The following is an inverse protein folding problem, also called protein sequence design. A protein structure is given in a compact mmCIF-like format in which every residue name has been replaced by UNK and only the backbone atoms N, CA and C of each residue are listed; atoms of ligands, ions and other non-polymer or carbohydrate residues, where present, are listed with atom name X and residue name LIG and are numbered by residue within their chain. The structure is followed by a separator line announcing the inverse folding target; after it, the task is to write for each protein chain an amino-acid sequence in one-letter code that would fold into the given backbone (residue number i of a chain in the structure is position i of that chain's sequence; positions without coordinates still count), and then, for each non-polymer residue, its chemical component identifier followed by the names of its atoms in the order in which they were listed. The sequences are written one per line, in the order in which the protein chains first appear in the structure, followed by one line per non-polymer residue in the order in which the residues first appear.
data_IF_470560327384
#
_entry.id   IF_470560327384
#
_cell.length_a   1.000
_cell.length_b   1.000
_cell.length_c   1.000
_cell.angle_alpha   90.00
_cell.angle_beta   90.00
_cell.angle_gamma   90.00
#
_symmetry.space_group_name_H-M   'P 1'
#
loop_
_entity.id
_entity.type
_entity.pdbx_description
1 polymer ?
#
# COMPACT_ATOMS: atom_id res chain seq x y z
N UNK A 1 2.78 8.78 -14.20
CA UNK A 1 3.06 8.07 -13.76
C UNK A 1 2.41 8.43 -12.38
N UNK A 2 1.19 8.14 -11.79
CA UNK A 2 1.11 9.29 -10.51
C UNK A 2 1.37 7.86 -9.07
N UNK A 3 1.49 8.36 -8.46
CA UNK A 3 1.93 7.40 -7.29
C UNK A 3 1.19 8.20 -5.63
N UNK A 4 0.07 7.32 -5.64
CA UNK A 4 -0.32 7.65 -4.22
C UNK A 4 0.36 6.64 -3.24
N UNK A 5 1.04 7.12 -1.83
CA UNK A 5 1.17 6.61 -0.63
C UNK A 5 0.25 6.96 0.82
N UNK A 6 -0.21 5.79 1.31
CA UNK A 6 -1.05 6.37 2.28
C UNK A 6 -0.06 5.91 3.35
N UNK A 7 0.60 6.59 4.43
CA UNK A 7 0.65 5.83 5.50
C UNK A 7 -0.40 5.73 6.53
N UNK A 8 -0.61 4.89 7.22
CA UNK A 8 -2.33 4.73 8.18
C UNK A 8 -1.34 4.43 9.22
N UNK A 9 -0.87 5.32 10.05
CA UNK A 9 -0.70 5.25 11.62
C UNK A 9 -1.18 5.74 12.48
N UNK A 10 -1.16 5.03 13.74
CA UNK A 10 -1.83 5.18 14.74
C UNK A 10 -2.36 6.85 15.18
N UNK A 11 -0.54 7.91 14.90
CA UNK A 11 -0.43 8.78 14.97
C UNK A 11 -1.32 9.89 13.88
N UNK A 12 -2.59 10.20 13.58
CA UNK A 12 -3.41 11.20 13.13
C UNK A 12 -2.37 12.04 11.85
N UNK A 13 -1.53 11.01 10.84
CA UNK A 13 -1.75 11.83 9.36
C UNK A 13 -1.91 10.44 8.46
N UNK A 14 -3.06 10.75 8.13
CA UNK A 14 -3.22 10.58 6.34
C UNK A 14 -2.38 12.19 6.04
N UNK A 15 -1.54 12.54 5.22
CA UNK A 15 -0.94 13.45 4.08
C UNK A 15 -2.56 13.85 3.68
N UNK A 16 -3.70 13.97 4.53
CA UNK A 16 -4.99 15.04 3.70
C UNK A 16 -4.89 16.05 4.85
N UNK A 17 -4.84 17.30 4.33
CA UNK A 17 -5.25 17.92 5.30
C UNK A 17 -6.79 18.23 6.32
N UNK A 18 -6.55 18.16 7.37
CA UNK A 18 -7.76 18.21 8.06
C UNK A 18 -8.93 19.27 7.32
N UNK A 19 -9.76 18.35 7.05
CA UNK A 19 -11.23 18.84 6.46
C UNK A 19 -12.23 18.51 7.77
N UNK A 20 -13.38 19.23 8.12
CA UNK A 20 -14.55 18.73 8.50
C UNK A 20 -15.29 17.82 8.03
N UNK A 21 -15.23 16.50 8.35
CA UNK A 21 -15.50 15.11 7.45
C UNK A 21 -14.68 13.72 7.62
N UNK A 22 -15.35 13.37 6.73
CA UNK A 22 -14.48 11.56 6.64
C UNK A 22 -13.73 11.80 5.56
N UNK A 23 -12.24 11.76 5.71
CA UNK A 23 -11.33 12.02 4.74
C UNK A 23 -11.17 10.95 3.50
N UNK A 24 -12.04 9.76 3.50
CA UNK A 24 -12.07 9.08 2.59
C UNK A 24 -12.41 9.04 1.52
N UNK A 25 -13.83 10.16 0.78
CA UNK A 25 -13.86 10.35 -0.63
C UNK A 25 -12.42 10.99 -1.36
N UNK A 26 -12.12 11.56 -0.72
CA UNK A 26 -10.82 12.70 -1.15
C UNK A 26 -9.75 11.41 -1.28
N UNK A 27 -9.66 10.45 -0.49
CA UNK A 27 -8.83 9.44 -0.37
C UNK A 27 -8.95 8.75 -1.54
N UNK A 28 -10.25 7.98 -1.31
CA UNK A 28 -10.58 6.73 -2.20
C UNK A 28 -9.97 7.74 -3.89
N UNK A 29 -10.68 8.98 -4.58
CA UNK A 29 -10.28 9.82 -5.31
C UNK A 29 -9.00 9.58 -5.90
N UNK A 30 -7.89 9.60 -5.29
CA UNK A 30 -6.54 9.98 -5.27
C UNK A 30 -6.30 8.13 -5.18
N UNK A 31 -6.47 7.41 -4.51
CA UNK A 31 -6.41 6.11 -4.92
C UNK A 31 -6.85 5.94 -6.47
N UNK A 32 -8.17 6.13 -6.96
CA UNK A 32 -8.54 5.78 -8.29
C UNK A 32 -7.80 6.40 -9.22
N UNK A 33 -7.18 7.71 -9.29
CA UNK A 33 -6.54 8.65 -10.48
C UNK A 33 -4.97 8.32 -9.80
N UNK A 34 -4.80 7.03 -9.27
CA UNK A 34 -2.99 6.69 -9.02
C UNK A 34 -2.74 5.26 -9.89
N UNK A 35 -1.40 5.05 -10.61
CA UNK A 35 -1.14 4.10 -11.52
C UNK A 35 -0.64 3.66 -10.24
N UNK A 36 0.06 3.62 -9.46
CA UNK A 36 0.70 2.93 -8.19
C UNK A 36 0.06 3.31 -6.56
N UNK A 37 -0.12 2.43 -5.70
CA UNK A 37 -0.65 2.48 -4.68
C UNK A 37 0.04 1.87 -3.39
N UNK A 38 0.35 2.76 -2.85
CA UNK A 38 1.90 1.98 -1.49
C UNK A 38 0.73 2.35 -0.59
N UNK A 39 0.20 1.03 0.63
CA UNK A 39 0.01 1.10 1.59
C UNK A 39 1.09 1.01 2.49
N UNK A 40 1.54 2.04 3.49
CA UNK A 40 2.22 1.98 5.02
C UNK A 40 1.58 1.57 6.08
N UNK A 41 2.03 0.72 7.00
CA UNK A 41 1.31 0.28 8.32
C UNK A 41 3.11 0.35 8.99
N UNK A 42 2.75 0.62 10.26
CA UNK A 42 3.62 0.51 11.36
C UNK A 42 3.61 -0.91 11.97
N UNK A 43 4.37 -1.76 12.88
CA UNK A 43 3.77 -2.83 13.08
C UNK A 43 3.48 -2.77 14.53
N UNK A 44 2.82 -3.32 15.14
CA UNK A 44 2.24 -2.65 16.47
C UNK A 44 1.54 -4.37 17.08
N UNK A 45 2.46 -5.15 17.86
CA UNK A 45 1.97 -6.45 18.91
C UNK A 45 2.34 -7.40 17.02
N UNK A 46 2.65 -7.32 16.10
CA UNK A 46 3.08 -8.03 15.57
C UNK A 46 1.78 -8.01 13.47
N UNK A 47 0.96 -6.81 14.19
CA UNK A 47 -0.23 -6.80 13.36
C UNK A 47 0.27 -5.16 12.41
N UNK A 48 -0.88 -5.52 11.41
CA UNK A 48 -0.79 -3.75 11.14
C UNK A 48 -1.86 -2.70 11.95
N UNK A 49 -1.40 -1.25 12.15
CA UNK A 49 -2.14 -0.83 12.82
C UNK A 49 -4.02 -0.78 12.27
N UNK A 50 -4.89 -0.35 12.79
CA UNK A 50 -5.87 -0.52 12.90
C UNK A 50 -6.55 0.96 12.00
N UNK A 51 -5.83 1.82 11.06
CA UNK A 51 -6.08 2.84 10.79
C UNK A 51 -6.04 2.21 9.30
N UNK A 52 -4.96 1.20 9.32
CA UNK A 52 -4.73 0.43 7.55
C UNK A 52 -5.89 -0.66 7.48
N UNK A 53 -6.13 -1.12 8.63
CA UNK A 53 -7.51 -2.17 8.28
C UNK A 53 -8.49 -1.63 7.90
N UNK A 54 -9.18 0.26 8.44
CA UNK A 54 -10.02 0.50 8.21
C UNK A 54 -9.83 1.02 6.62
N UNK A 55 -8.63 1.01 5.90
CA UNK A 55 -8.38 1.31 5.00
C UNK A 55 -8.72 0.14 3.89
N UNK A 56 -8.45 -0.82 4.37
CA UNK A 56 -8.63 -2.27 3.77
C UNK A 56 -10.44 -2.45 3.70
N UNK A 57 -10.92 -2.26 4.82
CA UNK A 57 -12.44 -2.46 5.17
C UNK A 57 -13.08 -1.33 3.94
N UNK A 58 -12.94 -0.23 3.73
CA UNK A 58 -13.43 0.74 3.17
C UNK A 58 -13.32 0.36 1.53
N UNK A 59 -11.96 -0.17 1.06
CA UNK A 59 -11.44 -0.55 -0.44
C UNK A 59 -12.19 -1.97 -0.85
N UNK A 60 -13.29 -2.54 0.39
CA UNK A 60 -14.44 -3.94 -0.08
C UNK A 60 -15.09 -3.15 -0.47
N UNK A 61 -15.89 -2.00 -0.74
CA UNK A 61 -16.74 -1.20 -1.69
C UNK A 61 -15.92 -1.65 -3.51
N UNK A 62 -14.80 -1.63 -3.25
CA UNK A 62 -14.54 -1.82 -4.93
C UNK A 62 -15.23 -3.11 -5.34
N UNK A 63 -15.38 -4.36 -4.59
CA UNK A 63 -15.75 -5.30 -5.38
C UNK A 63 -17.55 -5.30 -6.10
N UNK A 64 -18.09 -3.97 -5.74
CA UNK A 64 -18.92 -3.61 -6.02
C UNK A 64 -18.83 -2.77 -7.02
N UNK A 65 -17.61 -2.26 -8.01
CA UNK A 65 -17.52 -1.38 -8.44
C UNK A 65 -16.85 -1.51 -9.92
N UNK A 66 -17.08 -1.28 -10.82
CA UNK A 66 -16.84 -1.91 -12.50
C UNK A 66 -16.71 -0.62 -12.84
N UNK A 67 -15.85 -0.94 -14.07
CA UNK A 67 -15.30 0.08 -15.01
C UNK A 67 -16.49 -0.54 -16.01
N UNK A 68 -16.04 0.57 -17.13
CA UNK A 68 -17.18 0.33 -18.48
C UNK A 68 -16.83 -0.67 -19.35
N UNK A 69 -15.53 -1.76 -18.91
CA UNK A 69 -15.56 -2.98 -19.36
C UNK A 69 -15.43 -3.81 -18.55
N UNK A 70 -16.33 -3.54 -17.18
CA UNK A 70 -16.91 -4.95 -16.44
C UNK A 70 -15.13 -5.40 -15.00
N UNK A 71 -14.56 -4.73 -15.23
CA UNK A 71 -13.25 -4.73 -14.52
C UNK A 71 -13.20 -3.70 -13.11
N UNK A 72 -13.13 -4.42 -12.11
CA UNK A 72 -13.03 -3.82 -10.99
C UNK A 72 -12.05 -2.34 -10.75
N UNK A 73 -12.59 -1.07 -10.66
CA UNK A 73 -12.16 0.46 -10.81
C UNK A 73 -10.24 0.40 -10.13
N UNK A 74 -10.14 -0.98 -9.43
CA UNK A 74 -8.55 -1.11 -9.06
C UNK A 74 -7.89 -1.97 -10.25
N UNK A 75 -8.39 -2.47 -10.95
CA UNK A 75 -7.67 -3.32 -11.69
C UNK A 75 -6.71 -2.53 -12.68
N UNK A 76 -6.48 -1.42 -12.39
CA UNK A 76 -5.98 -0.56 -13.37
C UNK A 76 -4.47 0.19 -12.52
N UNK A 77 -4.70 -0.40 -11.18
CA UNK A 77 -3.51 0.15 -10.69
C UNK A 77 -2.45 -1.41 -9.78
N UNK A 78 -1.37 -0.81 -9.85
CA UNK A 78 -0.12 -1.54 -9.02
C UNK A 78 -0.34 -1.44 -7.49
N UNK A 79 -0.18 -2.05 -7.08
CA UNK A 79 0.01 -1.50 -5.00
C UNK A 79 1.32 -2.08 -4.64
N UNK A 80 1.50 -1.72 -3.70
CA UNK A 80 2.70 -2.15 -2.80
C UNK A 80 2.35 -1.82 -1.06
N UNK A 81 3.54 -2.50 -0.20
CA UNK A 81 3.22 -2.43 0.83
C UNK A 81 4.63 -1.97 1.71
N UNK A 82 4.32 -0.99 2.50
CA UNK A 82 5.61 -0.86 3.52
C UNK A 82 5.26 -1.06 4.44
N UNK A 83 5.90 -1.51 5.77
CA UNK A 83 6.36 -1.79 6.86
C UNK A 83 7.38 -1.43 7.59
N UNK A 84 6.85 -0.76 8.86
CA UNK A 84 7.90 -0.32 9.96
C UNK A 84 7.48 -0.18 11.19
N UNK A 85 8.70 -1.12 11.97
CA UNK A 85 8.44 -1.50 13.58
C UNK A 85 9.36 -1.17 14.15
N UNK A 86 9.77 -1.72 15.41
CA UNK A 86 10.62 -1.61 16.63
C UNK A 86 11.28 -2.93 16.76
N UNK A 87 9.65 -4.22 16.24
CA UNK A 87 10.46 -5.60 16.53
C UNK A 87 9.44 -6.16 15.58
N UNK A 88 9.53 -7.34 15.65
CA UNK A 88 9.00 -8.52 14.52
C UNK A 88 7.61 -8.24 14.46
N UNK A 89 7.15 -8.72 12.96
CA UNK A 89 5.44 -8.79 11.93
C UNK A 89 5.63 -8.14 10.91
N UNK A 90 6.74 -7.91 10.34
CA UNK A 90 6.57 -6.88 8.73
C UNK A 90 6.14 -8.55 7.91
N UNK A 91 6.48 -9.61 7.93
CA UNK A 91 6.44 -10.51 7.06
C UNK A 91 5.07 -10.70 6.87
N UNK A 92 3.84 -10.71 8.36
CA UNK A 92 3.17 -11.14 8.76
C UNK A 92 2.04 -9.93 8.08
N UNK A 93 2.65 -8.79 8.45
CA UNK A 93 1.37 -7.61 7.68
C UNK A 93 1.61 -7.92 6.07
N UNK A 94 2.93 -7.82 5.85
CA UNK A 94 2.98 -7.69 4.18
C UNK A 94 1.98 -8.61 3.59
N UNK A 95 2.11 -10.29 4.09
CA UNK A 95 1.16 -11.07 3.71
C UNK A 95 -0.74 -11.28 3.68
N UNK A 96 -0.68 -10.38 5.15
CA UNK A 96 -2.32 -9.67 5.21
C UNK A 96 -2.95 -8.78 4.14
N UNK A 97 -1.90 -7.88 3.80
CA UNK A 97 -2.18 -6.63 3.21
C UNK A 97 -2.19 -6.73 1.73
N UNK A 98 -1.45 -8.04 1.21
CA UNK A 98 -1.19 -8.12 -0.08
C UNK A 98 -2.22 -9.29 -0.61
N UNK A 99 -3.05 -9.92 0.77
CA UNK A 99 -4.52 -10.50 0.28
C UNK A 99 -5.11 -9.78 0.25
N UNK A 100 -5.79 -8.59 1.26
CA UNK A 100 -6.83 -8.12 1.13
C UNK A 100 -6.34 -6.88 -0.10
N UNK A 101 -5.60 -6.87 -1.10
CA UNK A 101 -5.51 -6.01 -1.77
C UNK A 101 -5.55 -6.57 -3.15
N UNK A 102 -4.73 -8.02 -3.20
CA UNK A 102 -5.23 -8.60 -4.04
C UNK A 102 -6.41 -9.02 -4.70
N UNK A 103 -7.56 -9.23 -3.26
CA UNK A 103 -9.14 -9.65 -3.26
C UNK A 103 -9.74 -8.21 -4.04
N UNK A 104 -9.54 -7.15 -3.59
CA UNK A 104 -10.16 -6.09 -3.73
C UNK A 104 -9.69 -5.25 -5.59
N UNK A 105 -8.87 -6.42 -6.25
CA UNK A 105 -8.62 -6.24 -7.76
C UNK A 105 -7.21 -5.56 -7.87
N UNK A 106 -6.02 -4.65 -6.48
CA UNK A 106 -4.99 -4.80 -6.88
C UNK A 106 -3.85 -5.56 -7.77
N UNK A 107 -3.05 -5.24 -8.47
CA UNK A 107 -2.05 -6.01 -9.40
C UNK A 107 -0.79 -5.50 -8.17
N UNK A 108 -0.10 -7.33 -7.52
CA UNK A 108 0.88 -6.45 -7.03
C UNK A 108 2.49 -7.56 -7.58
N UNK A 109 3.04 -6.75 -8.15
CA UNK A 109 4.52 -7.22 -9.07
C UNK A 109 5.25 -7.93 -7.84
N UNK A 110 6.64 -8.54 -8.57
CA UNK A 110 7.24 -9.66 -7.50
C UNK A 110 8.16 -8.21 -7.03
N UNK A 111 8.51 -8.61 -5.70
CA UNK A 111 8.83 -7.80 -4.60
C UNK A 111 8.44 -6.41 -4.35
N UNK A 112 7.02 -6.48 -4.34
CA UNK A 112 6.08 -5.37 -4.28
C UNK A 112 6.03 -5.05 -2.73
N UNK A 113 6.86 -5.10 -1.44
CA UNK A 113 7.26 -4.80 -0.59
C UNK A 113 8.70 -4.16 0.15
N UNK A 114 8.69 -3.64 0.95
CA UNK A 114 9.99 -2.77 1.51
C UNK A 114 9.67 -2.60 2.81
N UNK A 115 10.66 -3.04 4.13
CA UNK A 115 10.14 -2.51 5.69
C UNK A 115 11.67 -2.67 6.29
N UNK A 116 11.80 -2.01 7.48
CA UNK A 116 12.49 -2.10 8.41
C UNK A 116 11.95 -2.30 9.86
N UNK A 117 12.67 -3.46 10.79
CA UNK A 117 12.32 -3.56 11.62
C UNK A 117 13.57 -3.92 12.54
N UNK A 118 13.17 -3.04 14.06
CA UNK A 118 14.36 -2.85 14.93
C UNK A 118 15.01 -4.37 15.56
N UNK A 119 16.09 -4.49 16.28
CA UNK A 119 15.86 -5.79 17.13
C UNK A 119 14.97 -5.31 18.18
N UNK A 120 14.79 -7.19 18.54
CA UNK A 120 13.50 -7.12 19.77
C UNK A 120 14.60 -6.88 20.92
N UNK A 121 13.49 -6.04 21.97
CA UNK A 121 13.54 -5.75 23.31
C UNK A 121 14.70 -4.38 23.02
N UNK A 122 14.84 -3.58 21.80
CA UNK A 122 15.66 -2.46 21.84
C UNK A 122 14.59 -1.01 21.68
N UNK A 123 15.26 -0.09 21.75
CA UNK A 123 13.96 1.33 21.67
C UNK A 123 15.06 2.22 20.61
N UNK A 124 15.30 1.63 19.70
CA UNK A 124 15.26 2.30 18.26
C UNK A 124 14.62 2.30 17.34
N UNK A 125 13.99 3.56 16.93
CA UNK A 125 13.19 3.84 16.24
C UNK A 125 13.78 4.28 14.95
N UNK A 126 13.35 3.98 13.82
CA UNK A 126 13.42 4.28 12.49
C UNK A 126 13.48 5.91 12.16
N UNK A 127 12.95 6.72 12.60
CA UNK A 127 13.08 7.69 12.54
C UNK A 127 14.18 8.47 13.00
N UNK A 128 15.18 7.97 13.72
CA UNK A 128 16.31 8.16 15.17
C UNK A 128 17.52 7.62 14.21
N UNK A 129 17.46 6.71 13.13
CA UNK A 129 18.26 6.27 12.39
C UNK A 129 19.28 7.54 11.71
N UNK A 130 19.93 7.82 12.08
CA UNK A 130 21.28 8.64 11.13
C UNK A 130 21.08 8.49 9.47
N UNK A 131 20.85 7.11 9.12
CA UNK A 131 20.77 7.29 7.70
C UNK A 131 19.87 5.62 7.64
N UNK A 132 19.09 5.74 6.53
CA UNK A 132 18.33 4.37 6.32
C UNK A 132 19.11 3.33 6.01
N UNK A 133 19.26 2.40 6.79
CA UNK A 133 19.77 1.23 6.24
C UNK A 133 20.11 0.59 4.97
N UNK A 134 21.00 -0.08 4.01
CA UNK A 134 21.40 0.12 2.87
C UNK A 134 20.60 -1.20 2.30
N UNK A 135 20.14 -2.11 3.11
CA UNK A 135 19.20 -3.18 2.89
C UNK A 135 17.99 -2.58 2.72
N UNK A 136 17.16 -1.74 3.29
CA UNK A 136 15.94 -1.12 3.44
C UNK A 136 16.70 0.06 2.30
N UNK A 137 17.29 0.70 1.62
CA UNK A 137 17.25 1.42 0.68
C UNK A 137 16.96 0.58 -0.98
N UNK A 138 18.18 -0.61 -0.50
CA UNK A 138 17.74 -1.58 -1.84
C UNK A 138 16.60 -2.27 -2.17
N UNK A 139 15.92 -2.80 -1.04
CA UNK A 139 14.67 -3.08 -1.08
C UNK A 139 13.60 -2.15 -1.38
N UNK A 140 13.77 -1.15 -1.00
CA UNK A 140 12.64 0.42 -1.87
C UNK A 140 13.32 0.55 -3.39
N UNK A 141 14.26 0.27 -3.91
CA UNK A 141 14.46 1.00 -5.15
C UNK A 141 14.18 -0.54 -6.11
N UNK A 142 14.20 -1.67 -5.24
CA UNK A 142 13.52 -2.55 -5.83
C UNK A 142 11.76 -2.51 -6.14
N UNK A 143 11.39 -2.26 -5.26
CA UNK A 143 9.81 -2.02 -5.13
C UNK A 143 9.68 -0.95 -5.82
N UNK A 144 10.08 0.01 -5.93
CA UNK A 144 10.00 1.40 -7.02
C UNK A 144 10.15 0.74 -8.67
N UNK A 145 10.74 0.21 -8.67
CA UNK A 145 10.94 -0.69 -9.96
C UNK A 145 10.00 -1.15 -10.85
N UNK A 146 9.87 -2.05 -9.86
CA UNK A 146 8.92 -3.41 -9.64
C UNK A 146 7.44 -2.49 -10.02
N UNK A 147 7.29 -1.50 -9.07
CA UNK A 147 6.14 -1.69 -9.40
C UNK A 147 6.02 -0.13 -10.88
N UNK A 148 6.88 0.49 -10.98
CA UNK A 148 6.81 1.50 -12.01
C UNK A 148 6.76 0.56 -13.06
N UNK A 149 7.70 -0.32 -13.63
CA UNK A 149 7.59 -1.81 -14.42
C UNK A 149 5.84 -2.05 -14.89
N UNK A 150 5.44 -2.34 -13.87
CA UNK A 150 4.07 -3.37 -14.06
C UNK A 150 3.51 -2.28 -14.04
N UNK A 151 3.47 -1.26 -13.92
CA UNK A 151 2.33 0.14 -13.87
C UNK A 151 2.06 0.37 -15.67
N UNK A 152 3.20 0.14 -16.18
CA UNK A 152 4.00 0.75 -17.39
C UNK A 152 2.90 -0.05 -18.54
N UNK A 153 3.34 -1.70 -17.78
CA UNK A 153 2.55 -2.54 -18.76
C UNK A 153 1.37 -2.51 -18.58
N UNK A 154 1.20 -2.41 -17.31
CA UNK A 154 -0.79 -2.46 -17.35
C UNK A 154 -1.61 -1.15 -17.87
N UNK A 155 -1.11 0.11 -18.11
CA UNK A 155 -1.37 1.10 -18.91
C UNK A 155 -1.29 0.66 -20.12
N UNK A 156 -0.52 0.15 -21.15
CA UNK A 156 -0.30 -0.54 -22.09
C UNK A 156 -1.24 -1.74 -22.46
N UNK A 157 -1.38 -2.48 -21.69
CA UNK A 157 -2.03 -3.88 -21.58
C UNK A 157 -3.02 -3.98 -20.56
N UNK A 158 -4.09 -3.41 -20.01
CA UNK A 158 -5.22 -3.70 -19.03
C UNK A 158 -5.23 -5.03 -19.13
N UNK A 159 -6.22 -5.52 -18.29
CA UNK A 159 -6.95 -6.29 -17.87
C UNK A 159 -7.55 -6.77 -18.88
N UNK A 160 -8.04 -7.88 -19.58
CA UNK A 160 -9.30 -8.45 -20.08
C UNK A 160 -10.75 -7.70 -19.67
N UNK A 161 -11.36 -7.62 -20.34
CA UNK A 161 -12.83 -7.21 -20.14
C UNK A 161 -13.55 -8.59 -19.81
N UNK A 162 -14.63 -8.62 -18.86
CA UNK A 162 -15.46 -9.87 -18.53
C UNK A 162 -15.77 -10.88 -19.33
N UNK A 163 -16.20 -10.04 -21.07
CA UNK A 163 -16.67 -10.47 -22.05
C UNK A 163 -15.79 -11.64 -22.67
N UNK A 164 -14.33 -11.41 -22.98
CA UNK A 164 -13.67 -12.15 -23.07
C UNK A 164 -13.06 -13.56 -22.74
#
# INVERSE_FOLDING_TARGET
MTLVFVLASMKHDLFIKKIEGDDWPQLRQRILDADIFILGSPVWLGHHSSVCQRVLERLDAFLDETDDQGRLVSYGCVAGVVAVGNEDGAHHIIAELFQGLNDVGFTIPANASTYWVGEAMQSTDFKDLKQTPEVVQTATAGLTRNCVHLATLLKQAPYPNQDN
#
